data_IF_179200355079
#
_entry.id   IF_179200355079
#
_cell.length_a   1.000
_cell.length_b   1.000
_cell.length_c   1.000
_cell.angle_alpha   90.00
_cell.angle_beta   90.00
_cell.angle_gamma   90.00
#
_symmetry.space_group_name_H-M   'P 1'
#
loop_
_entity.id
_entity.type
_entity.pdbx_description
1 polymer ?
#
# COMPACT_ATOMS: atom_id res chain seq x y z
N UNK A 1 -0.28 -32.39 -5.00
CA UNK A 1 0.79 -32.33 -3.71
C UNK A 1 0.23 -31.40 -2.42
N UNK A 2 -0.62 -32.47 -1.72
CA UNK A 2 -1.39 -31.26 -0.53
C UNK A 2 -0.08 -31.31 0.79
N UNK A 3 0.87 -30.31 0.81
CA UNK A 3 1.06 -30.54 2.39
C UNK A 3 -0.16 -30.02 3.30
N UNK A 4 -0.65 -31.33 3.93
CA UNK A 4 -1.33 -30.91 4.86
C UNK A 4 -0.84 -30.59 6.51
N UNK A 5 -0.80 -29.55 6.35
CA UNK A 5 0.14 -28.42 7.65
C UNK A 5 -0.93 -29.26 9.16
N UNK A 6 -0.58 -30.46 10.09
CA UNK A 6 -1.54 -30.91 10.80
C UNK A 6 -1.41 -29.78 11.97
N UNK A 7 -1.56 -28.54 12.25
CA UNK A 7 -1.69 -27.49 13.15
C UNK A 7 -2.99 -27.69 13.73
N UNK A 8 -2.86 -27.66 14.95
CA UNK A 8 -3.90 -27.53 16.35
C UNK A 8 -5.14 -28.36 15.93
N UNK A 9 -5.72 -29.10 17.02
CA UNK A 9 -6.49 -29.74 17.27
C UNK A 9 -8.02 -29.24 17.19
N UNK A 10 -7.74 -27.64 18.00
CA UNK A 10 -8.60 -26.90 18.38
C UNK A 10 -9.10 -26.04 18.21
N UNK A 11 -8.79 -25.21 16.99
CA UNK A 11 -8.94 -23.92 16.34
C UNK A 11 -10.60 -24.30 15.45
N UNK A 12 -11.48 -23.66 15.67
CA UNK A 12 -12.81 -24.02 15.15
C UNK A 12 -12.04 -23.05 13.81
N UNK A 13 -11.99 -23.72 12.24
CA UNK A 13 -11.94 -23.51 11.38
C UNK A 13 -13.25 -22.23 10.64
N UNK A 14 -13.98 -22.15 11.60
CA UNK A 14 -14.86 -20.77 11.34
C UNK A 14 -14.76 -20.08 11.70
N UNK A 15 -14.11 -19.28 12.82
CA UNK A 15 -13.79 -18.58 13.19
C UNK A 15 -12.23 -17.72 12.11
N UNK A 16 -11.14 -18.74 11.61
CA UNK A 16 -10.12 -18.64 11.39
C UNK A 16 -10.64 -18.15 9.81
N UNK A 17 -11.45 -18.16 9.12
CA UNK A 17 -12.23 -17.91 8.03
C UNK A 17 -12.90 -17.11 7.99
N UNK A 18 -13.65 -16.24 8.97
CA UNK A 18 -13.98 -15.27 9.08
C UNK A 18 -13.51 -14.48 9.61
N UNK A 19 -12.01 -14.43 10.68
CA UNK A 19 -10.82 -13.98 10.32
C UNK A 19 -10.41 -13.24 9.18
N UNK A 20 -10.10 -13.89 8.69
CA UNK A 20 -9.42 -14.38 7.12
C UNK A 20 -10.09 -13.07 6.44
N UNK A 21 -11.56 -13.46 6.45
CA UNK A 21 -12.21 -12.61 5.14
C UNK A 21 -12.56 -11.24 5.77
N UNK A 22 -12.51 -10.91 7.53
CA UNK A 22 -12.46 -9.56 7.79
C UNK A 22 -11.30 -8.69 7.54
N UNK A 23 -9.91 -9.28 7.77
CA UNK A 23 -8.52 -9.24 7.35
C UNK A 23 -8.68 -8.65 5.78
N UNK A 24 -9.04 -9.55 5.47
CA UNK A 24 -9.57 -9.04 3.49
C UNK A 24 -9.84 -8.03 3.54
N UNK A 25 -11.22 -7.79 3.99
CA UNK A 25 -12.15 -6.70 3.61
C UNK A 25 -11.48 -5.38 4.00
N UNK A 26 -10.75 -5.60 5.31
CA UNK A 26 -10.38 -4.78 5.46
C UNK A 26 -9.15 -3.94 5.30
N UNK A 27 -8.28 -4.86 5.13
CA UNK A 27 -7.03 -4.43 3.87
C UNK A 27 -7.10 -3.65 2.92
N UNK A 28 -8.45 -3.95 1.99
CA UNK A 28 -9.26 -4.00 0.61
C UNK A 28 -9.57 -2.09 0.94
N UNK A 29 -10.39 -1.95 1.97
CA UNK A 29 -11.37 -1.03 1.95
C UNK A 29 -10.25 0.20 2.39
N UNK A 30 -9.36 -0.19 3.16
CA UNK A 30 -8.32 0.37 4.17
C UNK A 30 -7.33 1.16 2.77
N UNK A 31 -6.76 0.44 1.93
CA UNK A 31 -6.01 0.67 0.29
C UNK A 31 -6.54 1.23 -0.39
N UNK A 32 -8.18 1.58 -0.85
CA UNK A 32 -8.82 2.37 -1.08
C UNK A 32 -8.60 3.44 -0.64
N UNK A 33 -8.92 3.86 0.73
CA UNK A 33 -9.16 5.10 1.27
C UNK A 33 -7.70 5.94 1.39
N UNK A 34 -6.63 4.44 1.77
CA UNK A 34 -4.99 5.13 1.40
C UNK A 34 -5.06 6.16 0.17
N UNK A 35 -5.69 5.56 -0.74
CA UNK A 35 -4.78 6.28 -2.11
C UNK A 35 -6.30 7.18 -1.99
N UNK A 36 -7.51 7.33 -1.57
CA UNK A 36 -8.27 9.08 -1.58
C UNK A 36 -7.52 10.27 -0.68
N UNK A 37 -6.77 9.51 0.10
CA UNK A 37 -6.51 10.54 1.20
C UNK A 37 -5.19 11.12 0.42
N UNK A 38 -4.28 10.10 -0.20
CA UNK A 38 -3.47 10.61 -1.12
C UNK A 38 -3.18 11.09 -2.01
N UNK A 39 -4.28 11.24 -2.71
CA UNK A 39 -5.57 12.08 -4.06
C UNK A 39 -5.72 13.23 -2.93
N UNK A 40 -6.13 13.35 -2.05
CA UNK A 40 -6.80 14.59 -1.14
C UNK A 40 -5.90 15.37 -1.13
N UNK A 41 -4.73 14.89 -0.01
CA UNK A 41 -3.86 15.61 0.15
C UNK A 41 -2.80 15.89 -1.15
N UNK A 42 -2.69 15.78 -2.27
CA UNK A 42 -2.15 15.80 -3.58
C UNK A 42 -2.82 17.13 -4.18
N UNK A 43 -4.58 16.82 -4.03
CA UNK A 43 -5.14 17.68 -4.88
C UNK A 43 -5.23 19.68 -4.12
N UNK A 44 -4.83 18.93 -2.39
CA UNK A 44 -4.79 20.02 -1.52
C UNK A 44 -3.51 20.76 -1.66
N UNK A 45 -2.47 20.20 -1.74
CA UNK A 45 -0.99 20.48 -1.99
C UNK A 45 -0.98 21.77 -3.48
N UNK A 46 -1.82 20.81 -4.50
CA UNK A 46 -1.86 21.49 -5.70
C UNK A 46 -2.86 22.88 -5.83
N UNK A 47 -4.22 22.80 -5.50
CA UNK A 47 -5.03 24.45 -5.25
C UNK A 47 -4.21 25.51 -3.88
N UNK A 48 -3.56 24.84 -3.05
CA UNK A 48 -3.31 25.84 -2.37
C UNK A 48 -1.67 25.95 -2.14
N UNK A 49 -1.31 26.19 -2.71
CA UNK A 49 0.09 26.01 -2.77
C UNK A 49 1.44 26.67 -1.58
N UNK A 50 0.93 27.53 -1.08
CA UNK A 50 1.55 28.61 -0.47
C UNK A 50 0.99 28.22 1.58
N UNK A 51 -0.26 27.89 1.68
CA UNK A 51 -1.22 27.13 3.24
C UNK A 51 -0.59 25.84 2.85
N UNK A 52 0.10 25.33 1.74
CA UNK A 52 0.17 23.68 2.24
C UNK A 52 1.03 23.86 3.67
N UNK A 53 2.24 24.63 3.73
CA UNK A 53 3.12 24.75 5.27
C UNK A 53 2.20 24.45 6.23
N UNK A 54 1.42 25.44 6.64
CA UNK A 54 0.84 25.47 7.99
C UNK A 54 -0.61 24.20 7.79
N UNK A 55 -1.30 24.00 6.65
CA UNK A 55 -2.25 22.50 6.04
C UNK A 55 -1.80 21.30 5.99
N UNK A 56 -0.22 20.82 5.56
CA UNK A 56 0.19 19.82 5.73
C UNK A 56 1.33 19.89 6.86
N UNK A 57 1.12 20.61 8.22
CA UNK A 57 2.03 19.70 8.64
C UNK A 57 2.35 18.05 8.99
N UNK A 58 3.31 17.64 9.42
CA UNK A 58 3.29 16.31 10.00
C UNK A 58 2.66 16.15 10.78
N UNK A 59 2.25 16.96 11.85
CA UNK A 59 1.45 16.24 13.22
C UNK A 59 0.44 16.26 12.35
N UNK A 60 -0.44 17.24 11.24
CA UNK A 60 -2.25 17.16 10.82
C UNK A 60 -1.97 16.24 9.78
N UNK A 61 -0.88 15.78 9.19
CA UNK A 61 -0.78 14.52 8.14
C UNK A 61 -0.78 13.16 9.07
N UNK A 62 -0.31 12.87 10.02
CA UNK A 62 -0.65 12.03 10.98
C UNK A 62 -1.65 11.53 11.20
N UNK A 63 -2.22 13.33 11.82
CA UNK A 63 -3.35 13.23 11.64
C UNK A 63 -4.58 12.63 11.23
N UNK A 64 -4.28 13.05 9.58
CA UNK A 64 -5.24 12.73 8.73
C UNK A 64 -4.88 11.23 8.18
N UNK A 65 -3.64 10.51 8.63
CA UNK A 65 -3.48 9.25 8.22
C UNK A 65 -4.18 8.37 9.32
N UNK A 66 -3.96 8.79 10.63
CA UNK A 66 -4.95 8.25 11.77
C UNK A 66 -6.34 8.24 11.68
N UNK A 67 -6.80 9.37 11.06
CA UNK A 67 -8.07 9.78 10.65
C UNK A 67 -8.37 8.32 9.49
N UNK A 68 -7.58 8.33 8.65
CA UNK A 68 -8.13 7.89 8.05
C UNK A 68 -8.15 6.38 7.55
N UNK A 69 -7.05 6.12 8.44
CA UNK A 69 -6.72 4.32 8.49
C UNK A 69 -7.52 4.42 10.04
N UNK A 70 -7.62 4.84 10.91
CA UNK A 70 -8.31 4.81 12.11
C UNK A 70 -10.06 5.38 11.29
N UNK A 71 -10.37 6.31 10.30
CA UNK A 71 -11.29 6.35 9.79
C UNK A 71 -12.41 5.02 9.46
N UNK A 72 -11.78 4.24 8.47
CA UNK A 72 -12.32 3.10 7.67
C UNK A 72 -12.24 2.23 9.00
N UNK A 73 -11.38 1.94 9.82
CA UNK A 73 -10.94 0.74 10.70
C UNK A 73 -12.43 1.41 12.11
N UNK A 74 -12.58 2.57 12.17
CA UNK A 74 -13.20 3.50 12.99
C UNK A 74 -15.11 3.11 12.07
N UNK A 75 -14.87 3.41 11.14
CA UNK A 75 -16.19 3.81 10.03
C UNK A 75 -17.00 1.94 10.32
N UNK A 76 -16.04 0.96 9.87
CA UNK A 76 -15.90 -0.22 10.34
C UNK A 76 -16.57 -0.61 11.54
N UNK A 77 -15.79 -0.25 12.40
CA UNK A 77 -16.12 -0.15 14.02
C UNK A 77 -17.54 1.04 13.96
N UNK A 78 -17.38 1.96 13.62
CA UNK A 78 -18.87 2.76 13.38
C UNK A 78 -19.93 1.97 12.79
N UNK A 79 -19.98 1.77 11.78
CA UNK A 79 -20.83 0.97 10.82
C UNK A 79 -20.51 -0.49 11.38
N UNK A 80 -20.08 -1.01 12.35
CA UNK A 80 -20.32 -2.54 13.47
C UNK A 80 -21.26 -1.27 14.77
N UNK A 81 -20.76 -0.33 15.19
CA UNK A 81 -21.15 0.44 16.29
C UNK A 81 -23.11 1.16 16.10
N UNK A 82 -23.11 1.28 15.02
CA UNK A 82 -23.94 2.36 13.93
C UNK A 82 -25.07 0.71 13.29
N UNK A 83 -24.57 0.07 12.74
CA UNK A 83 -25.26 -1.43 13.27
C UNK A 83 -25.76 -1.72 14.51
N UNK A 84 -24.68 -1.43 15.47
CA UNK A 84 -25.14 -1.62 17.26
C UNK A 84 -25.96 0.25 17.44
N UNK A 85 -26.15 1.31 16.61
CA UNK A 85 -26.13 2.72 17.07
C UNK A 85 -26.94 2.90 16.46
N UNK A 86 -27.39 2.51 14.51
CA UNK A 86 -28.24 2.38 14.19
C UNK A 86 -29.93 1.84 15.01
N UNK A 87 -29.28 0.60 15.62
CA UNK A 87 -29.98 -0.36 16.79
C UNK A 87 -29.63 0.55 18.21
N UNK A 88 -29.10 1.72 18.41
CA UNK A 88 -28.69 2.34 19.25
C UNK A 88 -29.33 3.70 19.68
N UNK A 89 -29.86 4.15 18.37
CA UNK A 89 -30.19 5.82 18.41
C UNK A 89 -29.69 6.48 17.15
N UNK A 90 -29.90 6.83 16.23
CA UNK A 90 -30.77 7.89 15.87
C UNK A 90 -30.36 8.99 16.65
N UNK A 91 -29.52 9.51 16.78
CA UNK A 91 -28.54 9.95 17.76
C UNK A 91 -27.55 11.25 16.65
N UNK A 92 -27.73 11.88 15.91
CA UNK A 92 -26.93 13.30 15.93
C UNK A 92 -25.49 13.10 15.24
N UNK A 93 -25.74 13.76 13.66
CA UNK A 93 -25.22 15.04 13.15
C UNK A 93 -24.39 15.90 13.17
N UNK A 94 -23.81 15.90 12.48
CA UNK A 94 -23.12 17.28 12.40
C UNK A 94 -21.85 18.37 12.26
N UNK A 95 -20.98 18.39 11.23
CA UNK A 95 -20.10 19.53 10.22
C UNK A 95 -19.03 19.83 10.58
N UNK A 96 -18.26 20.16 9.25
CA UNK A 96 -17.00 20.99 9.06
C UNK A 96 -15.90 21.81 9.78
N UNK A 97 -14.70 22.03 8.90
CA UNK A 97 -13.99 23.04 8.29
C UNK A 97 -13.38 23.63 7.73
N UNK A 98 -13.90 24.62 7.00
CA UNK A 98 -12.47 26.11 7.08
C UNK A 98 -11.17 25.56 5.84
N UNK A 99 -11.00 26.80 4.68
CA UNK A 99 -10.22 27.04 3.79
C UNK A 99 -8.97 27.86 4.50
N UNK A 100 -7.88 28.04 3.86
CA UNK A 100 -6.67 29.20 3.77
C UNK A 100 -6.02 29.17 2.64
N UNK A 101 -5.58 30.30 1.31
CA UNK A 101 -4.78 30.65 0.39
C UNK A 101 -3.30 31.05 0.87
N UNK A 102 -2.16 31.38 -0.38
CA UNK A 102 -1.62 32.61 -0.89
C UNK A 102 0.16 32.12 -1.26
N UNK A 103 0.47 32.19 -2.50
CA UNK A 103 1.98 32.36 -3.12
C UNK A 103 2.06 32.10 -4.71
N UNK A 104 3.02 32.32 -5.33
CA UNK A 104 3.47 32.37 -6.31
C UNK A 104 4.75 31.45 -7.07
N UNK A 105 5.92 31.37 -6.66
CA UNK A 105 6.75 31.26 -7.05
C UNK A 105 7.18 28.74 -7.03
N UNK A 106 7.02 28.89 -6.42
CA UNK A 106 6.37 27.02 -6.52
C UNK A 106 5.38 26.84 -7.52
N UNK A 107 4.57 27.42 -7.67
CA UNK A 107 3.69 27.61 -9.18
C UNK A 107 4.53 26.58 -10.44
N UNK A 108 5.13 26.73 -10.69
CA UNK A 108 5.73 26.06 -12.04
C UNK A 108 6.80 24.43 -11.90
N UNK A 109 7.15 24.29 -10.67
CA UNK A 109 8.19 23.12 -9.87
C UNK A 109 6.91 22.20 -9.72
N UNK A 110 5.66 22.93 -9.24
CA UNK A 110 4.59 22.22 -8.72
C UNK A 110 3.47 21.73 -9.93
N UNK A 111 3.28 22.54 -11.22
CA UNK A 111 2.51 22.17 -12.15
C UNK A 111 3.00 20.74 -13.31
N UNK A 112 4.44 20.51 -12.62
CA UNK A 112 5.26 19.15 -13.40
C UNK A 112 4.89 17.84 -12.53
N UNK A 113 5.13 18.22 -11.28
CA UNK A 113 4.83 17.26 -9.92
C UNK A 113 3.16 17.07 -10.39
N UNK A 114 2.29 17.94 -10.55
CA UNK A 114 1.30 17.58 -10.44
C UNK A 114 0.21 17.14 -11.48
N UNK A 115 0.96 17.04 -12.70
CA UNK A 115 0.52 16.41 -14.22
C UNK A 115 1.56 14.64 -13.61
N UNK A 116 2.68 14.75 -12.97
CA UNK A 116 3.10 13.26 -12.83
C UNK A 116 1.87 12.50 -11.57
N UNK A 117 1.46 13.10 -10.83
CA UNK A 117 0.74 12.88 -9.59
C UNK A 117 -0.93 12.43 -9.91
N UNK A 118 -1.19 13.37 -11.21
CA UNK A 118 -2.81 13.33 -11.85
C UNK A 118 -3.03 11.87 -12.39
N UNK A 119 -1.54 11.76 -13.66
CA UNK A 119 -1.22 10.37 -14.05
C UNK A 119 -1.49 9.55 -12.97
N UNK A 120 -0.62 9.35 -12.11
CA UNK A 120 -0.53 8.20 -11.20
C UNK A 120 -1.66 8.00 -10.37
N UNK A 121 -3.01 8.86 -9.99
CA UNK A 121 -3.95 8.84 -8.96
C UNK A 121 -4.70 8.60 -10.22
N UNK A 122 -4.98 8.72 -11.46
CA UNK A 122 -5.75 7.90 -12.65
C UNK A 122 -5.59 6.63 -13.31
N UNK A 123 -4.31 6.37 -12.91
CA UNK A 123 -3.74 4.74 -13.43
C UNK A 123 -4.15 4.44 -12.32
N UNK A 124 -4.11 4.21 -10.80
CA UNK A 124 -4.87 3.39 -10.14
C UNK A 124 -6.17 3.35 -9.72
N UNK A 125 -6.58 4.29 -10.37
CA UNK A 125 -8.22 4.47 -10.61
C UNK A 125 -8.84 3.55 -11.53
N UNK A 126 -7.99 3.43 -12.28
CA UNK A 126 -8.42 2.21 -13.61
C UNK A 126 -8.00 1.31 -13.26
N UNK A 127 -6.65 0.76 -13.11
CA UNK A 127 -6.33 -0.59 -12.12
C UNK A 127 -7.48 -0.99 -11.30
N UNK A 128 -7.60 -0.16 -10.63
CA UNK A 128 -8.96 -0.04 -9.34
C UNK A 128 -10.43 -0.68 -9.98
N UNK A 129 -10.62 -0.16 -10.61
CA UNK A 129 -12.01 -0.07 -11.51
C UNK A 129 -11.77 -1.68 -12.11
N UNK A 130 -10.95 -1.61 -13.04
CA UNK A 130 -10.92 -3.13 -13.92
C UNK A 130 -10.60 -4.35 -13.15
N UNK A 131 -10.07 -3.89 -11.98
CA UNK A 131 -9.86 -5.45 -10.81
C UNK A 131 -10.93 -5.36 -9.82
N UNK A 132 -11.40 -4.37 -10.03
CA UNK A 132 -12.70 -4.65 -9.15
C UNK A 132 -13.81 -4.82 -8.54
N UNK A 133 -14.13 -4.25 -10.53
CA UNK A 133 -15.46 -4.48 -10.76
C UNK A 133 -15.98 -5.91 -11.29
N UNK A 134 -15.37 -6.54 -11.89
CA UNK A 134 -15.49 -7.96 -12.43
C UNK A 134 -15.82 -8.69 -10.53
N UNK A 135 -14.66 -8.43 -10.08
CA UNK A 135 -15.51 -9.14 -8.40
C UNK A 135 -16.65 -8.62 -7.59
N UNK A 136 -16.66 -7.70 -7.61
CA UNK A 136 -17.87 -7.21 -7.58
C UNK A 136 -19.11 -7.45 -7.94
N UNK A 137 -19.71 -7.46 -9.21
CA UNK A 137 -20.56 -7.93 -10.25
C UNK A 137 -20.84 -9.54 -9.94
N UNK A 138 -19.46 -10.52 -9.69
CA UNK A 138 -19.46 -11.65 -9.39
C UNK A 138 -20.42 -11.78 -8.33
N UNK A 139 -19.63 -11.01 -7.44
CA UNK A 139 -20.49 -11.28 -6.15
C UNK A 139 -21.71 -10.89 -5.85
N UNK A 140 -22.59 -10.18 -6.81
CA UNK A 140 -23.87 -9.79 -6.97
C UNK A 140 -24.70 -10.85 -7.41
N UNK A 141 -24.24 -11.26 -8.51
CA UNK A 141 -24.81 -12.72 -9.42
C UNK A 141 -24.86 -13.95 -8.71
N UNK A 142 -23.70 -14.11 -7.98
CA UNK A 142 -23.19 -15.54 -7.94
C UNK A 142 -24.76 -15.84 -6.71
N UNK A 143 -25.60 -15.09 -6.03
CA UNK A 143 -26.25 -15.75 -5.35
C UNK A 143 -28.02 -15.69 -5.84
N UNK A 144 -27.98 -15.44 -7.36
CA UNK A 144 -29.05 -14.98 -8.08
C UNK A 144 -29.22 -16.06 -9.16
N UNK A 145 -27.92 -16.71 -9.36
CA UNK A 145 -28.06 -18.12 -10.08
C UNK A 145 -28.39 -19.25 -9.44
N UNK A 146 -29.76 -19.39 -9.70
CA UNK A 146 -30.54 -20.94 -9.03
C UNK A 146 -29.78 -22.10 -9.33
N UNK A 147 -29.37 -23.43 -8.95
CA UNK A 147 -28.84 -24.60 -8.37
C UNK A 147 -28.88 -25.05 -10.08
N UNK A 148 -29.18 -24.66 -11.23
CA UNK A 148 -29.95 -25.53 -11.69
C UNK A 148 -28.65 -25.41 -13.23
N UNK A 149 -27.30 -25.37 -13.54
CA UNK A 149 -26.64 -25.48 -14.54
C UNK A 149 -24.82 -25.16 -14.32
N UNK A 150 -24.28 -24.65 -13.44
CA UNK A 150 -23.10 -24.40 -13.41
C UNK A 150 -22.71 -24.73 -11.69
N UNK A 151 -21.46 -25.51 -12.40
CA UNK A 151 -20.84 -26.71 -11.36
C UNK A 151 -20.62 -26.20 -10.36
N UNK A 152 -20.33 -26.18 -9.28
CA UNK A 152 -19.96 -25.81 -7.90
C UNK A 152 -18.70 -25.19 -7.93
N UNK A 153 -17.43 -26.57 -8.67
CA UNK A 153 -16.39 -26.16 -9.30
C UNK A 153 -16.29 -24.70 -10.14
N UNK A 154 -17.03 -24.60 -11.18
CA UNK A 154 -16.30 -23.53 -12.26
C UNK A 154 -16.28 -22.37 -11.33
N UNK A 155 -18.00 -22.33 -10.16
CA UNK A 155 -17.90 -20.80 -9.10
C UNK A 155 -16.78 -20.57 -8.54
N UNK A 156 -16.31 -21.59 -7.71
CA UNK A 156 -14.98 -21.77 -6.90
C UNK A 156 -13.35 -21.41 -8.12
N UNK A 157 -13.13 -21.96 -8.99
CA UNK A 157 -12.65 -21.49 -9.57
C UNK A 157 -12.01 -20.02 -10.48
N UNK A 158 -13.81 -19.47 -10.32
CA UNK A 158 -13.74 -17.60 -11.39
C UNK A 158 -13.25 -16.93 -9.85
N UNK A 159 -13.87 -17.16 -9.03
CA UNK A 159 -13.66 -16.87 -7.53
C UNK A 159 -12.40 -16.88 -6.97
N UNK A 160 -11.63 -17.53 -7.37
CA UNK A 160 -10.17 -18.02 -7.14
C UNK A 160 -9.44 -17.07 -7.95
N UNK A 161 -9.27 -17.02 -9.21
CA UNK A 161 -8.89 -16.26 -10.28
C UNK A 161 -9.05 -15.04 -10.07
N UNK A 162 -10.17 -14.77 -9.47
CA UNK A 162 -10.66 -13.12 -9.23
C UNK A 162 -10.20 -12.63 -8.15
N UNK A 163 -10.01 -13.54 -7.05
CA UNK A 163 -9.16 -12.92 -6.07
C UNK A 163 -7.48 -13.13 -6.49
N UNK A 164 -6.93 -13.62 -7.00
CA UNK A 164 -5.60 -13.67 -7.40
C UNK A 164 -5.18 -12.58 -8.06
N UNK A 165 -6.22 -11.64 -9.16
CA UNK A 165 -6.10 -10.83 -10.01
C UNK A 165 -6.52 -9.58 -9.59
N UNK A 166 -6.98 -9.54 -8.02
CA UNK A 166 -6.85 -8.74 -7.34
C UNK A 166 -5.85 -8.52 -6.15
N UNK A 167 -5.19 -9.43 -5.96
CA UNK A 167 -3.60 -9.81 -4.87
C UNK A 167 -2.67 -9.43 -6.02
N UNK A 168 -2.91 -8.97 -7.50
CA UNK A 168 -2.05 -8.96 -8.58
C UNK A 168 -2.20 -7.25 -8.57
N UNK A 169 -3.44 -6.83 -8.51
CA UNK A 169 -3.37 -5.06 -8.08
C UNK A 169 -2.85 -4.81 -7.02
N UNK A 170 -2.96 -5.28 -5.95
CA UNK A 170 -1.82 -4.73 -4.85
C UNK A 170 -0.63 -4.65 -4.83
N UNK A 171 -0.09 -5.60 -5.52
CA UNK A 171 1.39 -5.72 -6.09
C UNK A 171 2.06 -4.43 -7.01
N UNK A 172 0.81 -4.38 -8.46
CA UNK A 172 0.85 -3.76 -9.26
C UNK A 172 0.46 -1.70 -9.17
N UNK A 173 -0.44 -1.74 -8.10
CA UNK A 173 0.04 -0.50 -7.25
C UNK A 173 1.25 -0.09 -6.37
N UNK A 174 1.38 -0.73 -5.64
CA UNK A 174 2.67 -0.46 -5.23
C UNK A 174 3.73 -0.24 -6.28
N UNK A 175 4.31 -0.97 -7.43
CA UNK A 175 4.70 -0.65 -8.49
C UNK A 175 5.19 0.41 -9.17
N UNK A 176 3.76 1.09 -9.35
CA UNK A 176 3.12 1.96 -9.91
C UNK A 176 3.72 2.98 -8.93
N UNK A 177 3.75 3.19 -7.69
CA UNK A 177 3.46 4.30 -6.88
C UNK A 177 5.20 4.28 -6.85
N UNK A 178 5.83 3.08 -6.58
CA UNK A 178 7.50 3.00 -6.68
C UNK A 178 7.97 3.58 -8.01
N UNK A 179 7.31 3.17 -8.99
CA UNK A 179 8.24 3.85 -10.41
C UNK A 179 7.65 5.02 -10.57
N UNK A 180 5.86 5.74 -10.34
CA UNK A 180 5.43 6.55 -10.87
C UNK A 180 6.47 8.12 -10.17
N UNK A 181 6.93 7.74 -8.85
CA UNK A 181 7.43 8.58 -7.96
C UNK A 181 9.13 9.52 -8.23
N UNK A 182 9.29 10.26 -9.18
CA UNK A 182 10.41 10.72 -9.28
C UNK A 182 11.55 10.91 -8.19
N UNK A 183 10.63 11.63 -7.06
CA UNK A 183 11.33 11.69 -5.73
C UNK A 183 11.90 10.12 -4.82
N UNK A 184 10.82 9.42 -5.28
CA UNK A 184 11.15 8.02 -5.15
C UNK A 184 12.48 7.24 -5.73
N UNK A 185 12.48 7.33 -7.42
CA UNK A 185 13.61 6.53 -7.89
C UNK A 185 15.01 7.74 -7.47
N UNK A 186 14.76 9.21 -7.23
CA UNK A 186 15.92 9.66 -6.66
C UNK A 186 16.68 9.02 -5.66
N UNK A 187 16.12 8.60 -4.75
CA UNK A 187 16.06 8.35 -3.33
C UNK A 187 16.90 7.09 -3.12
N UNK A 188 16.35 6.58 -3.88
CA UNK A 188 16.17 4.72 -3.96
C UNK A 188 17.82 4.80 -5.13
N UNK A 189 17.83 5.52 -5.64
CA UNK A 189 19.09 5.63 -6.68
C UNK A 189 20.32 5.81 -6.17
N UNK A 190 19.88 6.80 -5.25
CA UNK A 190 21.42 7.45 -4.44
C UNK A 190 21.89 6.47 -3.15
N UNK A 191 20.34 5.74 -2.80
CA UNK A 191 20.34 4.45 -2.12
C UNK A 191 21.42 3.49 -2.77
N UNK A 192 20.93 2.89 -3.61
CA UNK A 192 21.60 2.00 -4.39
C UNK A 192 23.04 2.09 -4.60
N UNK A 193 23.44 3.46 -4.97
CA UNK A 193 24.59 3.57 -5.22
C UNK A 193 25.44 3.92 -4.39
N UNK A 194 24.57 4.27 -2.79
CA UNK A 194 25.71 4.55 -2.10
C UNK A 194 25.97 2.98 -1.06
N UNK A 195 25.44 1.47 -1.39
CA UNK A 195 25.26 0.52 -1.44
C UNK A 195 26.40 -0.13 -2.00
N UNK A 196 26.47 0.04 -3.20
CA UNK A 196 27.63 -0.17 -4.23
C UNK A 196 28.72 0.18 -4.15
N UNK A 197 29.07 1.83 -3.61
CA UNK A 197 30.20 1.87 -2.97
C UNK A 197 30.65 1.63 -2.37
N UNK A 198 29.63 1.27 -1.20
CA UNK A 198 30.04 0.60 0.50
C UNK A 198 30.92 -0.60 -0.19
N UNK A 199 30.47 -1.55 -1.13
CA UNK A 199 31.14 -3.02 -1.70
C UNK A 199 31.83 -2.77 -2.41
N UNK A 200 32.02 -1.72 -2.87
CA UNK A 200 33.43 -1.36 -4.01
C UNK A 200 34.31 -1.25 -3.05
N UNK A 201 34.27 -0.97 -1.83
CA UNK A 201 35.38 -0.44 -1.14
C UNK A 201 35.57 -1.59 -0.15
N UNK A 202 35.08 -2.35 -0.25
CA UNK A 202 35.44 -3.46 0.41
C UNK A 202 36.11 -4.40 -0.37
N UNK A 203 35.77 -4.32 -1.49
CA UNK A 203 36.45 -5.35 -1.94
C UNK A 203 37.92 -4.47 -2.80
N UNK A 204 38.32 -3.54 -2.71
CA UNK A 204 39.35 -2.73 -2.87
C UNK A 204 39.97 -2.83 -1.69
N UNK A 205 39.52 -2.95 -0.97
CA UNK A 205 40.43 -3.50 0.70
C UNK A 205 40.94 -4.75 1.03
N UNK A 206 40.05 -5.59 0.28
CA UNK A 206 40.21 -6.93 0.43
C UNK A 206 41.26 -7.57 -0.58
N UNK A 207 41.27 -6.97 -2.19
CA UNK A 207 42.49 -6.79 -3.17
C UNK A 207 43.53 -6.17 -2.35
N UNK A 208 43.86 -5.41 -1.78
CA UNK A 208 45.19 -4.69 -1.08
C UNK A 208 45.47 -5.70 0.05
N UNK A 209 45.23 -6.36 0.69
CA UNK A 209 45.25 -7.23 1.78
C UNK A 209 46.25 -8.61 0.86
N UNK A 210 44.92 -8.99 0.10
CA UNK A 210 45.85 -10.25 -0.51
C UNK A 210 47.30 -9.70 -1.16
N UNK A 211 47.56 -8.65 -1.73
CA UNK A 211 48.99 -7.92 -2.50
C UNK A 211 49.60 -8.06 -0.93
N UNK A 212 49.08 -7.43 -0.19
CA UNK A 212 50.34 -7.38 0.94
C UNK A 212 50.82 -9.19 1.62
N UNK A 213 50.13 -9.52 1.54
CA UNK A 213 49.92 -11.09 2.28
C UNK A 213 51.48 -11.55 0.94
N UNK A 214 51.30 -11.14 -0.75
CA UNK A 214 52.04 -11.52 -0.99
C UNK A 214 53.97 -10.80 -0.95
N UNK A 215 53.72 -9.96 -0.55
CA UNK A 215 54.97 -8.88 -0.12
C UNK A 215 55.61 -9.43 1.45
N UNK A 216 54.56 -9.78 1.95
CA UNK A 216 55.53 -10.67 3.31
C UNK A 216 56.66 -11.75 3.27
N UNK A 217 57.86 -10.99 3.66
CA UNK A 217 59.02 -12.21 3.23
C UNK A 217 58.61 -13.31 4.43
N UNK A 218 58.55 -14.79 3.53
CA UNK A 218 58.46 -16.03 4.82
C UNK A 218 59.67 -16.43 5.03
N UNK A 219 59.44 -15.88 6.77
CA UNK A 219 60.28 -15.96 7.56
C UNK A 219 60.59 -17.14 7.82
N UNK A 220 61.39 -18.11 6.98
CA UNK A 220 62.14 -19.39 7.25
C UNK A 220 61.94 -19.76 8.76
N UNK A 221 61.43 -20.58 9.33
CA UNK A 221 61.81 -20.77 11.03
C UNK A 221 63.48 -21.37 10.77
N UNK A 222 64.38 -20.48 11.59
CA UNK A 222 65.55 -21.28 11.92
C UNK A 222 65.39 -22.62 12.45
N UNK A 223 65.64 -23.48 12.34
CA UNK A 223 65.59 -25.28 12.91
C UNK A 223 67.28 -24.93 13.90
N UNK A 224 66.72 -24.65 14.94
CA UNK A 224 67.69 -24.80 16.08
C UNK A 224 68.09 -26.62 16.43
#
# INVERSE_FOLDING_TARGET
FGLQIHFYPYVAYNELCRFRSFIMNVTQVSSAWILVIVSIDRWIRTRFPFKSGSICTPKKALIAIFTTCLAPACIMLIILIDIFINVRVRKRTIIQPFQFTHGDRNMKRQKSLQKQMFILMFGSVCIFLITSLPSGIYKIQSPRQGTETITVLQLVCIGTSLQWFQSLFYATSFYIHCLSSTLFRKEFTEQVRRIWNKRQSRVSVMQFRTELQHIQPRETPMKY
#
